data_IF_352181700168
#
_entry.id   IF_352181700168
#
_cell.length_a   1.000
_cell.length_b   1.000
_cell.length_c   1.000
_cell.angle_alpha   90.00
_cell.angle_beta   90.00
_cell.angle_gamma   90.00
#
_symmetry.space_group_name_H-M   'P 1'
#
loop_
_entity.id
_entity.type
_entity.pdbx_description
1 polymer ?
#
# COMPACT_ATOMS: atom_id res chain seq x y z
N UNK A 1 1.43 -20.28 -6.56
CA UNK A 1 2.20 -18.50 -5.82
C UNK A 1 2.17 -18.81 -4.58
N UNK A 2 3.70 -18.75 -4.00
CA UNK A 2 3.78 -19.07 -2.66
C UNK A 2 2.58 -18.24 -1.54
N UNK A 3 2.30 -19.51 -0.91
CA UNK A 3 1.44 -19.04 0.23
C UNK A 3 1.93 -18.14 1.17
N UNK A 4 2.41 -17.41 1.49
CA UNK A 4 3.33 -16.63 2.10
C UNK A 4 2.75 -15.61 2.55
N UNK A 5 2.47 -15.45 4.49
CA UNK A 5 2.74 -14.11 4.59
C UNK A 5 3.24 -12.60 3.63
N UNK A 6 3.15 -11.94 3.35
CA UNK A 6 3.97 -10.86 3.06
C UNK A 6 4.01 -9.56 3.90
N UNK A 7 4.79 -9.00 4.74
CA UNK A 7 4.86 -7.83 4.73
C UNK A 7 5.44 -7.08 3.89
N UNK A 8 5.81 -5.92 3.53
CA UNK A 8 6.34 -4.95 2.89
C UNK A 8 6.36 -3.73 3.43
N UNK A 9 7.22 -3.08 4.14
CA UNK A 9 7.68 -1.66 4.38
C UNK A 9 7.79 -0.79 3.28
N UNK A 10 7.63 0.38 3.09
CA UNK A 10 8.32 0.98 1.87
C UNK A 10 9.04 1.91 2.02
N UNK A 11 10.53 2.19 1.52
CA UNK A 11 11.37 3.17 1.66
C UNK A 11 10.55 4.65 1.26
N UNK A 12 9.76 5.00 2.20
CA UNK A 12 9.01 6.81 1.84
C UNK A 12 9.62 7.88 2.80
N UNK A 13 10.94 7.54 3.68
CA UNK A 13 11.06 8.30 4.27
C UNK A 13 10.46 8.36 6.01
N UNK A 14 10.15 9.63 6.11
CA UNK A 14 9.18 10.40 7.24
C UNK A 14 7.76 10.20 6.74
N UNK A 15 7.46 9.02 7.17
CA UNK A 15 5.97 8.45 7.60
C UNK A 15 5.98 7.15 7.19
N UNK A 16 4.83 6.51 7.26
CA UNK A 16 4.62 5.42 6.73
C UNK A 16 3.54 4.56 5.90
N UNK A 17 4.24 3.91 5.10
CA UNK A 17 3.65 2.95 4.28
C UNK A 17 3.97 1.08 4.18
N UNK A 18 2.56 0.80 4.25
CA UNK A 18 3.19 -0.41 4.81
C UNK A 18 2.21 -1.43 3.87
N UNK A 19 2.35 -2.41 3.09
CA UNK A 19 1.59 -3.75 2.28
C UNK A 19 1.50 -4.76 2.96
N UNK A 20 0.42 -5.60 3.66
CA UNK A 20 0.56 -7.07 3.91
C UNK A 20 -0.28 -7.55 2.84
N UNK A 21 -0.37 -8.63 2.72
CA UNK A 21 -0.76 -9.96 2.12
C UNK A 21 -0.87 -11.14 2.89
N UNK A 22 -1.73 -11.45 3.48
CA UNK A 22 -2.01 -12.16 4.05
C UNK A 22 -2.68 -13.94 3.42
N UNK A 23 -2.15 -15.03 3.15
CA UNK A 23 -2.85 -16.09 2.77
C UNK A 23 -4.14 -16.52 3.38
N UNK A 24 -5.22 -16.55 2.84
CA UNK A 24 -6.43 -16.86 3.53
C UNK A 24 -7.15 -18.15 2.27
N UNK A 25 -6.45 -20.10 2.10
CA UNK A 25 -6.79 -20.35 1.70
C UNK A 25 -6.38 -20.22 0.29
N UNK A 26 -7.47 -20.57 -0.40
CA UNK A 26 -7.08 -20.05 -1.64
C UNK A 26 -7.17 -18.45 -2.76
N UNK A 27 -7.63 -18.04 -1.56
CA UNK A 27 -7.63 -16.45 -1.63
C UNK A 27 -6.62 -15.65 -0.70
N UNK A 28 -6.32 -14.17 -1.12
CA UNK A 28 -5.40 -13.47 -0.55
C UNK A 28 -6.19 -12.36 -0.18
N UNK A 29 -6.25 -12.15 1.53
CA UNK A 29 -6.51 -10.67 2.29
C UNK A 29 -5.25 -9.34 2.22
N UNK A 30 -5.45 -8.57 1.21
CA UNK A 30 -4.68 -7.84 1.30
C UNK A 30 -4.54 -6.26 1.71
N UNK A 31 -4.04 -5.79 2.52
CA UNK A 31 -4.19 -4.80 3.39
C UNK A 31 -2.99 -3.79 3.10
N UNK A 32 -3.54 -2.33 3.19
CA UNK A 32 -2.77 -1.20 3.24
C UNK A 32 -2.68 -0.78 4.89
N UNK A 33 -1.71 -0.63 5.34
CA UNK A 33 -1.65 0.22 6.45
C UNK A 33 -0.77 1.61 6.77
N UNK A 34 -1.22 2.67 6.44
CA UNK A 34 -0.69 3.78 6.03
C UNK A 34 -0.58 3.83 4.98
N UNK A 35 -0.65 5.18 3.97
CA UNK A 35 0.79 5.59 3.09
C UNK A 35 0.93 6.90 2.86
N UNK A 36 2.36 7.64 3.27
CA UNK A 36 2.62 8.84 2.79
C UNK A 36 3.75 8.89 3.55
N UNK A 37 4.29 10.38 2.97
CA UNK A 37 5.24 11.14 3.49
C UNK A 37 5.15 12.68 4.03
N UNK A 38 5.98 12.95 4.91
CA UNK A 38 6.41 14.44 5.14
C UNK A 38 7.36 15.14 3.91
N UNK A 39 8.30 14.95 3.64
CA UNK A 39 9.54 15.45 3.07
C UNK A 39 9.96 14.15 1.88
N UNK A 40 10.17 15.28 0.20
CA UNK A 40 10.46 14.67 -0.88
C UNK A 40 11.99 13.91 -0.32
N UNK A 41 11.94 12.61 0.08
CA UNK A 41 13.12 12.24 0.09
C UNK A 41 13.89 12.34 -1.43
N UNK A 42 15.16 13.30 -1.04
CA UNK A 42 16.22 12.54 -2.39
C UNK A 42 16.42 11.35 -2.71
N UNK A 43 15.59 10.57 -3.98
CA UNK A 43 16.68 8.93 -3.50
C UNK A 43 15.28 7.91 -3.12
N UNK A 44 14.09 8.28 -1.97
CA UNK A 44 13.48 7.49 -1.61
C UNK A 44 12.08 7.50 -2.60
N UNK A 45 11.29 6.59 -2.60
CA UNK A 45 10.61 5.88 -2.81
C UNK A 45 9.16 7.20 -2.96
N UNK A 46 8.36 7.77 -4.08
CA UNK A 46 7.22 8.48 -3.27
C UNK A 46 5.79 7.57 -2.94
N UNK A 47 5.45 8.10 -1.96
CA UNK A 47 3.95 7.44 -1.23
C UNK A 47 2.81 6.73 -2.91
N UNK A 48 2.65 8.00 -3.50
CA UNK A 48 2.51 7.06 -5.29
C UNK A 48 3.08 6.25 -5.86
N UNK A 49 4.34 6.41 -6.09
CA UNK A 49 5.05 5.33 -5.99
C UNK A 49 5.01 3.60 -5.60
N UNK A 50 4.52 4.25 -4.36
CA UNK A 50 4.45 3.11 -3.00
C UNK A 50 2.88 2.19 -3.85
N UNK A 51 2.20 2.82 -3.54
CA UNK A 51 0.76 2.86 -4.37
C UNK A 51 0.78 1.84 -5.75
N UNK A 52 1.45 2.62 -6.74
CA UNK A 52 1.10 2.37 -7.61
C UNK A 52 1.84 0.68 -7.73
N UNK A 53 2.88 0.39 -7.36
CA UNK A 53 3.63 -0.79 -6.89
C UNK A 53 2.33 -1.83 -6.48
N UNK A 54 1.99 -0.96 -5.11
CA UNK A 54 1.00 -2.17 -4.33
C UNK A 54 0.16 -2.85 -5.51
N UNK A 55 -0.76 -1.69 -6.47
CA UNK A 55 -1.27 -1.82 -7.41
C UNK A 55 -1.27 -3.50 -7.93
N UNK A 56 0.16 -2.85 -8.53
CA UNK A 56 0.89 -3.97 -9.71
C UNK A 56 0.91 -5.34 -9.11
N UNK A 57 0.88 -5.86 -7.91
CA UNK A 57 1.22 -7.07 -7.34
C UNK A 57 -0.87 -7.73 -6.79
N UNK A 58 -1.35 -6.73 -7.08
CA UNK A 58 -2.99 -6.71 -6.15
C UNK A 58 -2.87 -7.98 -7.43
N UNK A 59 -3.87 -9.09 -7.22
CA UNK A 59 -4.52 -10.50 -8.16
C UNK A 59 -6.06 -9.52 -8.55
N UNK A 60 -6.37 -9.99 -9.91
CA UNK A 60 -7.52 -9.61 -9.93
C UNK A 60 -8.30 -11.05 -9.29
N UNK A 61 -9.41 -9.87 -8.83
CA UNK A 61 -10.14 -11.20 -8.26
C UNK A 61 -11.50 -11.76 -8.91
N UNK A 62 -12.57 -12.52 -8.78
CA UNK A 62 -13.69 -13.27 -9.53
C UNK A 62 -14.54 -11.84 -10.35
N UNK A 63 -14.97 -11.04 -9.46
CA UNK A 63 -15.30 -9.73 -10.27
C UNK A 63 -14.53 -9.29 -11.43
N UNK A 64 -13.47 -9.80 -11.85
CA UNK A 64 -12.74 -8.88 -12.75
C UNK A 64 -11.62 -7.45 -12.56
N UNK A 65 -11.92 -6.53 -10.95
CA UNK A 65 -11.62 -6.23 -10.10
C UNK A 65 -9.89 -6.61 -9.61
N UNK A 66 -9.28 -5.19 -9.05
CA UNK A 66 -8.79 -5.61 -7.48
C UNK A 66 -8.99 -4.63 -6.76
N UNK A 67 -8.36 -5.74 -5.28
CA UNK A 67 -9.11 -4.70 -4.16
C UNK A 67 -8.21 -5.14 -3.21
N UNK A 68 -8.23 -4.08 -3.32
CA UNK A 68 -7.58 -3.75 -1.41
C UNK A 68 -8.49 -4.22 0.00
N UNK A 69 -8.34 -4.56 0.58
CA UNK A 69 -9.73 -5.52 1.49
C UNK A 69 -9.76 -4.67 2.81
N UNK A 70 -8.85 -3.99 3.56
CA UNK A 70 -8.53 -3.49 4.17
C UNK A 70 -7.71 -2.07 4.06
N UNK A 71 -8.32 -1.01 4.32
CA UNK A 71 -7.56 0.26 4.59
C UNK A 71 -6.93 0.66 6.42
N UNK A 72 -6.28 0.92 7.14
CA UNK A 72 -5.46 0.53 8.30
C UNK A 72 -5.26 2.04 8.30
N UNK A 73 -5.67 3.34 8.63
CA UNK A 73 -4.85 4.67 9.13
C UNK A 73 -4.77 4.83 10.58
N UNK A 74 -3.12 4.62 11.15
CA UNK A 74 -3.33 4.78 12.19
C UNK A 74 -3.96 5.90 12.93
N UNK A 75 -3.22 7.34 12.08
CA UNK A 75 -4.15 8.76 12.98
C UNK A 75 -3.78 9.29 11.45
N UNK A 76 -4.05 11.06 11.88
CA UNK A 76 -4.42 11.81 10.52
C UNK A 76 -3.56 12.41 10.32
N UNK A 77 -2.01 12.54 10.56
CA UNK A 77 -1.14 13.34 10.59
C UNK A 77 -0.64 13.36 8.73
N UNK A 78 -0.47 14.04 8.02
CA UNK A 78 -0.48 14.12 6.61
C UNK A 78 0.94 13.01 5.91
N UNK A 79 1.88 12.48 6.76
CA UNK A 79 3.20 11.29 6.56
C UNK A 79 2.17 10.20 6.41
N UNK A 80 0.67 9.91 6.83
CA UNK A 80 0.42 8.84 6.82
C UNK A 80 -0.58 8.64 5.72
N UNK A 81 -1.14 9.98 4.89
CA UNK A 81 -2.35 9.74 4.36
C UNK A 81 -1.75 10.21 2.97
N UNK A 82 -1.21 10.88 3.05
CA UNK A 82 -1.08 11.44 1.31
C UNK A 82 -0.39 10.72 0.17
N UNK A 83 -0.53 9.54 0.02
CA UNK A 83 -0.18 8.62 -0.70
C UNK A 83 -1.37 8.88 -1.29
N UNK A 84 -2.60 8.76 -0.89
CA UNK A 84 -4.01 8.34 -1.10
C UNK A 84 -4.83 9.64 -1.83
N UNK A 85 -3.91 10.89 -2.07
CA UNK A 85 -4.51 12.06 -2.31
C UNK A 85 -5.26 11.67 -3.60
N UNK A 86 -5.87 12.42 -4.58
CA UNK A 86 -6.28 12.60 -5.96
C UNK A 86 -4.73 12.77 -6.85
N UNK A 87 -4.42 11.99 -7.72
CA UNK A 87 -3.33 12.51 -8.76
C UNK A 87 -3.73 13.59 -9.25
N UNK A 88 -2.38 14.59 -9.38
CA UNK A 88 -2.95 15.97 -9.58
C UNK A 88 -2.92 15.75 -11.27
N UNK A 89 -3.69 15.26 -12.02
CA UNK A 89 -3.88 15.44 -13.81
C UNK A 89 -3.24 16.90 -14.49
#
# INVERSE_FOLDING_TARGET
>A
MEEKLVVRVYDVGFGDCIYVRIPDGENIFNVVIDCGSKDTIQGGQKPTDAIDHIISKLPKEADGKKHIHLLVVTHPHFDHINGFEKKKV
#
